data_IF_731508376051
#
_entry.id   IF_731508376051
#
_cell.length_a   1.000
_cell.length_b   1.000
_cell.length_c   1.000
_cell.angle_alpha   90.00
_cell.angle_beta   90.00
_cell.angle_gamma   90.00
#
_symmetry.space_group_name_H-M   'P 1'
#
loop_
_entity.id
_entity.type
_entity.pdbx_description
1 polymer ?
#
# COMPACT_ATOMS: atom_id res chain seq x y z
N UNK A 1 -5.76 -23.17 23.17
CA UNK A 1 -5.22 -23.71 23.01
C UNK A 1 -5.67 -22.80 21.57
N UNK A 2 -5.05 -21.61 21.04
CA UNK A 2 -4.96 -20.86 19.85
C UNK A 2 -3.43 -21.48 19.09
N UNK A 3 -4.15 -22.15 18.04
CA UNK A 3 -3.42 -23.25 17.11
C UNK A 3 -3.20 -21.66 16.21
N UNK A 4 -2.27 -20.33 16.06
CA UNK A 4 -2.31 -20.07 15.11
C UNK A 4 -1.82 -20.34 13.65
N UNK A 5 -3.08 -21.01 12.97
CA UNK A 5 -2.78 -21.80 11.75
C UNK A 5 -2.66 -20.57 10.33
N UNK A 6 -1.79 -19.52 10.62
CA UNK A 6 -1.24 -18.75 9.09
C UNK A 6 -1.01 -19.54 8.49
N UNK A 7 -1.52 -19.43 7.21
CA UNK A 7 -1.25 -20.07 6.09
C UNK A 7 0.36 -19.19 5.46
N UNK A 8 1.20 -19.72 5.14
CA UNK A 8 2.39 -19.85 4.02
C UNK A 8 2.05 -20.04 3.23
N UNK A 9 1.58 -19.12 2.17
CA UNK A 9 1.59 -19.33 0.82
C UNK A 9 2.90 -18.99 -0.16
N UNK A 10 4.17 -18.29 0.40
CA UNK A 10 5.24 -17.60 -0.38
C UNK A 10 5.86 -17.97 -1.53
N UNK A 11 5.79 -19.50 -1.39
CA UNK A 11 6.08 -20.20 -2.10
C UNK A 11 5.32 -20.68 -3.63
N UNK A 12 3.85 -19.71 -3.34
CA UNK A 12 2.88 -19.82 -4.52
C UNK A 12 2.49 -18.13 -4.91
N UNK A 13 3.24 -17.28 -4.19
CA UNK A 13 3.36 -16.33 -4.73
C UNK A 13 4.68 -15.75 -5.42
N UNK A 14 4.68 -15.64 -6.87
CA UNK A 14 6.11 -15.34 -7.55
C UNK A 14 6.02 -14.00 -7.69
N UNK A 15 7.11 -13.18 -7.89
CA UNK A 15 7.12 -12.04 -8.26
C UNK A 15 7.94 -11.79 -9.42
N UNK A 16 7.37 -11.41 -10.63
CA UNK A 16 7.93 -11.32 -11.82
C UNK A 16 8.73 -10.11 -12.12
N UNK A 17 10.24 -10.09 -12.06
CA UNK A 17 10.92 -8.71 -12.16
C UNK A 17 11.79 -8.97 -13.52
N UNK A 18 11.74 -8.16 -14.41
CA UNK A 18 12.88 -8.27 -15.76
C UNK A 18 13.63 -7.24 -15.24
N UNK A 19 15.00 -7.70 -15.80
CA UNK A 19 15.92 -6.78 -15.65
C UNK A 19 16.06 -6.60 -16.93
N UNK A 20 16.43 -4.64 -17.67
CA UNK A 20 16.85 -3.86 -18.82
C UNK A 20 17.37 -3.52 -18.28
N UNK A 21 18.87 -4.12 -19.13
CA UNK A 21 20.24 -3.28 -19.30
C UNK A 21 20.81 -2.18 -18.10
N UNK A 22 20.28 -2.69 -16.74
CA UNK A 22 21.18 -2.32 -15.20
C UNK A 22 19.63 -2.08 -14.60
N UNK A 23 18.42 -1.87 -15.20
CA UNK A 23 17.59 -1.48 -14.17
C UNK A 23 16.70 -2.45 -14.04
N UNK A 24 15.91 -3.05 -12.74
CA UNK A 24 14.80 -4.14 -12.26
C UNK A 24 13.20 -3.38 -13.01
N UNK A 25 12.75 -3.61 -13.61
CA UNK A 25 11.25 -3.53 -14.12
C UNK A 25 10.11 -4.54 -13.17
N UNK A 26 9.63 -4.13 -12.33
CA UNK A 26 8.88 -4.72 -11.66
C UNK A 26 7.42 -5.03 -12.54
N UNK A 27 6.87 -6.24 -13.18
CA UNK A 27 6.12 -6.67 -14.22
C UNK A 27 4.83 -6.48 -13.38
N UNK A 28 4.89 -7.95 -12.69
CA UNK A 28 3.57 -8.39 -11.67
C UNK A 28 4.02 -8.99 -10.85
N UNK A 29 2.87 -9.33 -10.06
CA UNK A 29 2.47 -10.80 -8.91
C UNK A 29 1.99 -11.92 -9.63
N UNK A 30 2.50 -12.91 -9.40
CA UNK A 30 1.61 -14.45 -9.97
C UNK A 30 0.93 -15.18 -8.60
N UNK A 31 0.26 -15.35 -8.70
CA UNK A 31 -0.46 -16.82 -7.58
C UNK A 31 -0.52 -17.90 -8.80
N UNK A 32 0.04 -18.90 -8.30
CA UNK A 32 0.15 -20.19 -8.55
C UNK A 32 -0.78 -21.02 -7.74
N UNK A 33 -2.02 -21.39 -8.54
CA UNK A 33 -3.08 -22.07 -7.56
C UNK A 33 -3.23 -23.61 -8.31
N UNK A 34 -3.46 -24.07 -7.19
CA UNK A 34 -3.72 -25.58 -7.39
C UNK A 34 -5.04 -26.05 -6.55
N UNK A 35 -5.65 -26.89 -6.77
CA UNK A 35 -7.14 -27.39 -6.32
C UNK A 35 -6.92 -27.51 -4.94
N UNK A 36 -6.03 -27.94 -4.39
CA UNK A 36 -5.32 -27.99 -2.85
C UNK A 36 -5.09 -26.96 -1.63
N UNK A 37 -4.64 -26.27 -2.86
CA UNK A 37 -4.32 -24.78 -2.52
C UNK A 37 -5.46 -23.64 -2.21
N UNK A 38 -6.26 -23.77 -3.11
CA UNK A 38 -7.81 -23.55 -3.18
C UNK A 38 -8.18 -23.55 -2.27
N UNK A 39 -8.78 -24.91 -2.10
CA UNK A 39 -9.23 -25.17 -0.42
C UNK A 39 -8.98 -24.85 0.63
N UNK A 40 -7.59 -24.67 1.06
CA UNK A 40 -6.99 -24.53 2.16
C UNK A 40 -7.29 -22.77 2.46
N UNK A 41 -6.72 -21.80 1.05
CA UNK A 41 -7.68 -20.59 1.03
C UNK A 41 -8.98 -20.42 1.24
N UNK A 42 -9.79 -20.80 1.33
CA UNK A 42 -11.30 -21.14 1.29
C UNK A 42 -11.82 -21.66 2.70
N UNK A 43 -10.90 -22.26 3.37
CA UNK A 43 -10.87 -22.33 4.54
C UNK A 43 -10.21 -21.23 5.35
N UNK A 44 -9.28 -20.96 5.12
CA UNK A 44 -8.73 -19.41 6.07
C UNK A 44 -9.06 -18.46 5.48
N UNK A 45 -10.45 -18.29 4.72
CA UNK A 45 -11.15 -16.79 4.65
C UNK A 45 -12.74 -17.24 5.58
N UNK A 46 -12.64 -18.68 5.75
CA UNK A 46 -14.17 -18.87 6.55
C UNK A 46 -13.69 -18.66 7.89
N UNK A 47 -12.57 -18.81 8.27
CA UNK A 47 -12.26 -18.68 9.96
C UNK A 47 -11.23 -17.75 10.05
N UNK A 48 -10.99 -16.45 8.75
CA UNK A 48 -10.41 -15.34 9.03
C UNK A 48 -9.10 -15.07 9.54
N UNK A 49 -8.50 -16.39 8.96
CA UNK A 49 -7.22 -17.01 9.18
C UNK A 49 -6.22 -15.43 7.95
N UNK A 50 -5.59 -14.83 8.99
CA UNK A 50 -4.57 -14.10 8.48
C UNK A 50 -3.17 -14.79 7.39
N UNK A 51 -2.90 -14.31 6.17
CA UNK A 51 -2.06 -14.85 5.06
C UNK A 51 -0.69 -14.76 6.20
N UNK A 52 0.55 -15.61 6.18
CA UNK A 52 1.75 -15.33 6.86
C UNK A 52 2.60 -14.99 5.30
N UNK A 53 3.22 -13.59 5.28
CA UNK A 53 3.97 -12.88 4.07
C UNK A 53 5.28 -12.74 4.48
N UNK A 54 6.58 -13.43 4.31
CA UNK A 54 7.97 -13.05 4.87
C UNK A 54 7.95 -11.35 5.15
N UNK A 55 8.77 -11.34 5.91
CA UNK A 55 8.87 -9.83 5.98
C UNK A 55 10.20 -9.63 4.90
N UNK A 56 10.87 -10.19 4.31
CA UNK A 56 11.06 -10.31 3.38
C UNK A 56 10.74 -10.19 1.80
N UNK A 57 9.60 -10.47 1.49
CA UNK A 57 9.01 -10.53 0.30
C UNK A 57 7.91 -8.95 0.16
N UNK A 58 7.47 -8.39 1.75
CA UNK A 58 7.19 -7.55 1.90
C UNK A 58 8.28 -6.20 1.88
N UNK A 59 9.44 -6.39 1.72
CA UNK A 59 10.18 -5.52 1.41
C UNK A 59 10.49 -5.46 0.20
N UNK A 60 10.98 -6.49 -0.52
CA UNK A 60 10.95 -6.66 -1.94
C UNK A 60 9.79 -5.98 -3.03
N UNK A 61 8.26 -6.19 -2.42
CA UNK A 61 7.33 -5.75 -2.91
C UNK A 61 7.09 -4.41 -2.52
N UNK A 62 7.44 -3.45 -1.87
CA UNK A 62 7.41 -2.24 -1.62
C UNK A 62 8.17 -1.72 -2.39
N UNK A 63 9.77 -2.05 -2.01
CA UNK A 63 11.10 -1.71 -3.12
C UNK A 63 10.29 -1.27 -4.61
N UNK A 64 9.79 -2.33 -4.91
CA UNK A 64 9.60 -2.60 -6.86
C UNK A 64 8.56 -1.55 -6.68
N UNK A 65 7.31 -1.52 -5.76
CA UNK A 65 6.03 -0.23 -5.74
C UNK A 65 6.94 1.29 -5.62
N UNK A 66 7.89 1.41 -4.78
CA UNK A 66 8.28 2.64 -4.75
C UNK A 66 9.36 2.81 -6.11
N UNK A 67 9.58 1.83 -6.75
CA UNK A 67 11.02 2.16 -7.79
C UNK A 67 9.94 2.41 -9.05
N UNK A 68 9.14 1.29 -9.41
CA UNK A 68 8.56 1.26 -10.75
C UNK A 68 7.38 2.77 -10.86
N UNK A 69 7.68 3.79 -10.17
CA UNK A 69 6.71 5.05 -9.87
C UNK A 69 8.15 6.02 -10.41
N UNK A 70 9.65 6.00 -10.65
CA UNK A 70 9.98 6.43 -11.27
C UNK A 70 10.93 5.87 -12.51
N UNK A 71 9.90 5.37 -13.70
CA UNK A 71 10.33 4.90 -14.45
C UNK A 71 8.79 4.93 -15.18
N UNK A 72 8.01 5.52 -15.09
CA UNK A 72 6.26 5.60 -15.83
C UNK A 72 5.85 4.64 -16.57
N UNK A 73 6.70 3.62 -16.44
CA UNK A 73 5.69 2.97 -17.61
C UNK A 73 4.71 2.13 -17.07
N UNK A 74 4.90 1.55 -15.77
CA UNK A 74 3.92 0.82 -15.14
C UNK A 74 3.36 1.83 -14.27
N UNK A 75 2.19 2.34 -13.92
CA UNK A 75 1.62 3.37 -13.03
C UNK A 75 0.85 2.48 -12.05
N UNK A 76 0.67 1.21 -12.15
CA UNK A 76 -0.07 0.52 -11.47
C UNK A 76 1.22 -1.11 -11.04
N UNK A 77 -0.14 -1.84 -9.84
CA UNK A 77 0.07 -2.71 -9.23
C UNK A 77 -0.84 -3.82 -10.58
N UNK A 78 0.74 -4.66 -11.10
CA UNK A 78 -0.72 -5.74 -11.95
C UNK A 78 -0.61 -6.97 -10.51
N UNK A 79 -1.59 -8.04 -10.95
CA UNK A 79 -1.56 -9.41 -10.24
C UNK A 79 -2.51 -10.19 -11.24
N UNK A 80 -2.13 -11.39 -10.97
CA UNK A 80 -1.99 -12.83 -12.33
C UNK A 80 -2.35 -13.95 -11.71
N UNK A 81 -3.29 -14.19 -11.44
CA UNK A 81 -3.44 -15.95 -10.94
C UNK A 81 -4.22 -16.54 -12.40
N UNK A 82 -2.78 -17.72 -12.03
CA UNK A 82 -2.62 -18.83 -13.02
C UNK A 82 -3.26 -20.40 -11.93
N UNK A 83 -3.80 -20.87 -12.74
CA UNK A 83 -4.17 -22.63 -12.46
C UNK A 83 -3.64 -22.97 -13.14
N UNK A 84 -3.24 -24.35 -12.54
CA UNK A 84 -2.77 -25.59 -13.00
C UNK A 84 -4.07 -26.50 -13.24
N UNK A 85 -4.11 -26.99 -14.29
CA UNK A 85 -5.20 -27.33 -15.53
C UNK A 85 -4.53 -28.41 -16.61
N UNK A 86 -4.38 -29.46 -16.49
CA UNK A 86 -4.14 -30.97 -17.31
C UNK A 86 -3.00 -30.76 -18.21
N UNK A 87 -1.98 -30.44 -17.08
CA UNK A 87 -0.85 -30.35 -17.41
C UNK A 87 -0.33 -29.07 -17.96
N UNK A 88 -0.83 -28.09 -18.24
CA UNK A 88 -0.39 -26.74 -18.28
C UNK A 88 -0.73 -25.83 -17.39
N UNK A 89 -0.27 -24.64 -16.98
CA UNK A 89 -0.38 -23.35 -16.29
C UNK A 89 -1.14 -22.47 -17.09
N UNK A 90 -2.36 -22.13 -16.64
CA UNK A 90 -3.11 -21.08 -17.55
C UNK A 90 -3.37 -19.72 -16.82
N UNK A 91 -3.48 -18.83 -17.28
CA UNK A 91 -3.83 -17.18 -17.11
C UNK A 91 -4.93 -17.32 -16.61
N UNK A 92 -6.06 -16.97 -15.73
CA UNK A 92 -7.50 -17.58 -15.63
C UNK A 92 -7.76 -15.89 -15.46
N UNK A 93 -6.75 -15.60 -14.34
CA UNK A 93 -7.63 -13.95 -13.82
C UNK A 93 -6.40 -12.70 -13.99
N UNK A 94 -6.56 -11.55 -13.97
CA UNK A 94 -5.34 -10.46 -13.84
C UNK A 94 -6.64 -9.05 -13.21
N UNK A 95 -5.62 -8.98 -12.34
CA UNK A 95 -6.52 -7.34 -11.48
C UNK A 95 -4.96 -6.50 -12.02
N UNK A 96 -5.63 -5.10 -12.46
CA UNK A 96 -4.84 -4.31 -12.59
C UNK A 96 -5.07 -2.92 -11.24
N UNK A 97 -4.56 -3.01 -10.70
CA UNK A 97 -4.87 -1.54 -9.18
C UNK A 97 -3.71 -0.11 -9.76
N UNK A 98 -4.08 0.87 -10.58
CA UNK A 98 -3.59 1.71 -10.98
C UNK A 98 -3.48 2.65 -9.64
N UNK A 99 -2.15 3.58 -10.08
CA UNK A 99 -1.71 4.22 -8.22
C UNK A 99 -2.85 5.53 -7.93
N UNK A 100 -3.39 5.74 -9.28
CA UNK A 100 -4.73 6.59 -8.97
C UNK A 100 -6.24 5.87 -7.83
N UNK A 101 -6.23 4.69 -7.75
CA UNK A 101 -6.87 4.14 -7.51
C UNK A 101 -7.87 3.59 -8.36
N UNK A 102 -7.77 3.44 -9.75
CA UNK A 102 -8.28 2.63 -10.63
C UNK A 102 -8.09 1.39 -10.65
N UNK A 103 -9.26 0.43 -10.78
CA UNK A 103 -8.68 -0.67 -10.54
C UNK A 103 -9.80 -1.85 -11.45
N UNK A 104 -8.82 -2.40 -12.74
CA UNK A 104 -9.21 -3.35 -13.80
C UNK A 104 -9.16 -4.29 -13.36
N UNK A 105 -10.35 -5.06 -13.82
CA UNK A 105 -10.68 -7.08 -13.31
C UNK A 105 -10.43 -7.37 -14.93
N UNK A 106 -10.12 -8.60 -15.72
CA UNK A 106 -10.04 -9.09 -16.32
C UNK A 106 -10.02 -10.71 -15.95
N UNK A 107 -10.97 -11.18 -16.24
CA UNK A 107 -11.33 -12.79 -16.17
C UNK A 107 -11.13 -13.55 -17.40
N UNK A 108 -10.46 -14.69 -18.01
CA UNK A 108 -10.68 -15.36 -18.82
C UNK A 108 -12.18 -16.19 -19.29
N UNK A 109 -12.71 -16.56 -20.37
CA UNK A 109 -14.03 -16.14 -20.75
C UNK A 109 -14.61 -17.51 -20.92
N UNK A 110 -13.30 -18.88 -21.13
CA UNK A 110 -13.68 -20.67 -20.29
C UNK A 110 -13.76 -20.22 -19.33
N UNK A 111 -13.35 -19.60 -17.80
CA UNK A 111 -13.45 -19.70 -16.58
C UNK A 111 -14.69 -19.50 -15.75
N UNK A 112 -15.25 -18.31 -17.26
CA UNK A 112 -16.92 -17.81 -16.85
C UNK A 112 -17.91 -19.43 -17.43
N UNK A 113 -17.71 -20.50 -17.79
CA UNK A 113 -18.26 -21.70 -18.46
C UNK A 113 -18.34 -21.99 -17.40
N UNK A 114 -17.53 -22.28 -16.06
CA UNK A 114 -17.63 -23.12 -15.10
C UNK A 114 -18.26 -21.92 -13.95
N UNK A 115 -19.52 -21.33 -13.61
CA UNK A 115 -19.82 -20.25 -12.82
C UNK A 115 -19.12 -20.87 -11.08
N UNK A 116 -19.16 -21.70 -10.84
CA UNK A 116 -18.80 -22.20 -9.33
C UNK A 116 -16.99 -22.16 -9.02
N UNK A 117 -16.64 -22.68 -9.93
CA UNK A 117 -15.02 -23.11 -10.20
C UNK A 117 -15.13 -21.18 -10.39
N UNK A 118 -15.22 -20.52 -11.24
CA UNK A 118 -14.94 -18.99 -11.56
C UNK A 118 -15.02 -18.41 -10.04
N UNK A 119 -16.25 -18.40 -9.29
CA UNK A 119 -16.41 -17.93 -7.90
C UNK A 119 -15.28 -18.41 -6.94
N UNK A 120 -15.01 -19.34 -7.11
CA UNK A 120 -13.62 -19.81 -6.06
C UNK A 120 -12.58 -19.37 -6.29
N UNK A 121 -12.31 -19.15 -7.37
CA UNK A 121 -10.92 -18.49 -7.97
C UNK A 121 -10.88 -17.15 -7.88
N UNK A 122 -12.05 -16.54 -7.98
CA UNK A 122 -12.02 -15.03 -8.37
C UNK A 122 -11.75 -14.83 -6.43
N UNK A 123 -12.84 -15.41 -5.52
CA UNK A 123 -12.95 -15.60 -4.11
C UNK A 123 -11.59 -15.08 -3.77
N UNK A 124 -10.25 -16.39 -4.43
CA UNK A 124 -9.11 -16.28 -3.75
C UNK A 124 -8.41 -15.45 -4.15
N UNK A 125 -8.64 -14.90 -5.63
CA UNK A 125 -7.69 -14.24 -6.04
C UNK A 125 -7.77 -13.08 -5.51
N UNK A 126 -9.16 -12.43 -5.05
CA UNK A 126 -9.14 -11.15 -4.54
C UNK A 126 -8.85 -11.03 -2.79
N UNK A 127 -9.08 -12.00 -2.48
CA UNK A 127 -8.67 -12.03 -1.16
C UNK A 127 -6.83 -12.01 -1.21
N UNK A 128 -6.23 -12.91 -1.76
CA UNK A 128 -5.26 -13.10 -1.78
C UNK A 128 -4.40 -11.49 -2.22
N UNK A 129 -5.26 -10.70 -3.04
CA UNK A 129 -4.75 -9.27 -3.22
C UNK A 129 -5.27 -8.30 -1.81
N UNK A 130 -6.21 -8.81 -0.93
CA UNK A 130 -6.71 -8.07 -0.13
C UNK A 130 -5.61 -8.22 1.02
N UNK A 131 -5.05 -9.29 1.32
CA UNK A 131 -4.33 -9.65 2.12
C UNK A 131 -2.66 -9.35 2.41
N UNK A 132 -2.27 -9.07 0.51
CA UNK A 132 -1.17 -8.95 0.02
C UNK A 132 -0.99 -7.23 0.71
N UNK A 133 -2.16 -6.48 0.17
CA UNK A 133 -2.02 -5.10 0.40
C UNK A 133 -2.29 -4.27 1.70
N UNK A 134 -3.20 -5.58 2.38
CA UNK A 134 -3.75 -4.78 3.53
C UNK A 134 -1.94 -4.44 4.92
N UNK A 135 -1.02 -5.59 4.46
CA UNK A 135 0.11 -6.02 4.96
C UNK A 135 1.25 -5.05 4.48
N UNK A 136 1.21 -4.60 2.87
CA UNK A 136 1.65 -3.77 2.16
C UNK A 136 1.48 -2.02 2.82
N UNK A 137 0.56 -1.68 3.13
CA UNK A 137 0.04 -0.53 3.67
C UNK A 137 1.20 -0.01 4.41
N UNK A 138 2.01 1.07 4.06
CA UNK A 138 3.15 1.29 4.66
C UNK A 138 2.31 2.22 5.88
N UNK A 139 2.78 1.56 7.03
CA UNK A 139 2.40 2.16 7.90
C UNK A 139 3.11 3.49 8.64
N UNK A 140 3.68 4.15 7.45
CA UNK A 140 3.81 5.51 7.26
C UNK A 140 2.89 6.84 6.96
N UNK A 141 2.28 5.72 6.37
CA UNK A 141 0.55 6.83 6.14
C UNK A 141 0.11 7.47 7.18
N UNK A 142 -0.03 6.49 8.31
CA UNK A 142 -0.75 6.79 9.45
C UNK A 142 0.34 7.29 10.31
N UNK A 143 1.83 7.28 10.69
CA UNK A 143 2.57 7.95 11.55
C UNK A 143 2.86 9.72 10.38
N UNK A 144 2.81 9.68 9.46
CA UNK A 144 2.60 10.90 8.86
C UNK A 144 1.59 12.14 9.30
N UNK A 145 -0.15 11.22 9.30
CA UNK A 145 -1.12 11.76 9.39
C UNK A 145 -1.12 11.93 11.22
N UNK A 146 -0.31 11.18 12.43
CA UNK A 146 0.00 11.47 13.51
C UNK A 146 1.04 13.02 13.46
N UNK A 147 2.12 13.05 12.90
CA UNK A 147 2.87 14.19 12.73
C UNK A 147 2.31 15.39 12.47
N UNK A 148 1.16 15.41 11.16
CA UNK A 148 0.53 16.30 10.65
C UNK A 148 -0.24 16.87 11.66
N UNK A 149 -0.70 15.82 12.37
CA UNK A 149 -1.51 16.39 13.57
C UNK A 149 -0.93 17.32 14.92
N UNK A 150 0.18 16.72 14.68
CA UNK A 150 0.97 16.79 15.79
C UNK A 150 1.80 18.67 15.99
N UNK A 151 1.79 18.66 14.53
CA UNK A 151 2.52 20.03 13.95
C UNK A 151 0.92 21.11 13.84
N UNK A 152 -0.09 20.33 13.54
CA UNK A 152 -1.29 21.26 13.39
C UNK A 152 -1.40 21.74 14.77
N UNK A 153 -1.12 21.04 15.95
CA UNK A 153 -1.53 21.09 17.54
C UNK A 153 -0.61 22.48 17.95
N UNK A 154 0.89 22.27 17.23
CA UNK A 154 2.08 22.87 17.73
C UNK A 154 2.41 24.15 17.37
N UNK A 155 1.81 24.45 16.05
CA UNK A 155 0.78 26.00 15.81
C UNK A 155 0.01 26.46 16.20
N UNK A 156 -1.15 26.24 16.69
CA UNK A 156 -2.26 26.54 16.91
C UNK A 156 -2.30 26.54 18.29
N UNK A 157 -1.93 25.81 19.22
CA UNK A 157 -1.55 26.18 20.58
C UNK A 157 -0.70 27.56 21.15
N UNK A 158 0.03 27.96 20.70
CA UNK A 158 0.48 28.97 21.36
C UNK A 158 0.17 30.13 20.93
N UNK A 159 -0.59 30.33 19.52
CA UNK A 159 -1.87 31.12 19.15
C UNK A 159 -3.01 31.71 19.87
N UNK A 160 -3.49 30.52 20.52
CA UNK A 160 -4.59 30.26 21.59
C UNK A 160 -4.36 31.03 23.01
N UNK A 161 -2.89 30.49 23.00
CA UNK A 161 -2.63 30.96 24.78
C UNK A 161 -2.32 32.19 24.88
N UNK A 162 -1.78 32.77 23.39
CA UNK A 162 -1.51 34.16 23.77
C UNK A 162 -2.32 35.24 23.88
N UNK A 163 -3.49 34.86 23.05
CA UNK A 163 -5.04 35.79 22.36
C UNK A 163 -6.35 35.12 23.64
N UNK A 164 -5.78 33.97 24.69
CA UNK A 164 -6.08 33.85 26.09
C UNK A 164 -6.69 34.60 27.14
N UNK A 165 -5.18 35.95 27.25
CA UNK A 165 -5.79 37.08 28.09
C UNK A 165 -6.81 38.09 27.71
N UNK A 166 -6.75 38.46 26.03
CA UNK A 166 -7.81 39.12 25.47
C UNK A 166 -9.17 38.36 25.86
N UNK A 167 -8.95 37.29 25.48
CA UNK A 167 -10.44 36.11 25.29
C UNK A 167 -11.22 36.36 26.80
N UNK A 168 -10.47 36.79 28.04
CA UNK A 168 -11.30 37.01 29.25
C UNK A 168 -11.94 38.18 29.46
N UNK A 169 -11.55 39.31 29.04
CA UNK A 169 -11.89 40.33 29.05
C UNK A 169 -12.67 41.36 28.16
N UNK A 170 -13.34 40.71 27.04
CA UNK A 170 -14.03 40.96 25.95
C UNK A 170 -15.84 40.69 26.16
N UNK A 171 -16.45 41.67 25.42
CA UNK A 171 -17.63 41.05 25.09
C UNK A 171 -18.09 39.67 23.91
N UNK A 172 -18.81 39.07 24.80
CA UNK A 172 -18.97 37.36 24.33
C UNK A 172 -19.13 37.54 22.57
N UNK A 173 -19.51 38.16 21.87
CA UNK A 173 -20.15 37.67 20.58
C UNK A 173 -18.91 38.63 19.60
N UNK A 174 -17.85 39.52 20.41
CA UNK A 174 -16.57 39.87 18.92
C UNK A 174 -15.75 38.54 19.28
N UNK A 175 -16.12 37.58 19.70
CA UNK A 175 -15.59 36.06 19.91
C UNK A 175 -15.48 35.04 18.49
N UNK A 176 -16.80 35.97 17.67
CA UNK A 176 -16.94 34.69 16.80
C UNK A 176 -16.04 35.04 15.78
N UNK A 177 -15.56 36.40 15.07
CA UNK A 177 -14.76 36.91 14.00
C UNK A 177 -13.82 36.06 14.35
N UNK A 178 -12.53 36.35 15.47
CA UNK A 178 -11.66 35.64 15.69
C UNK A 178 -11.32 34.04 15.56
N UNK A 179 -12.35 33.43 16.24
CA UNK A 179 -12.80 31.98 15.97
C UNK A 179 -12.90 31.83 14.87
N UNK A 180 -13.92 32.17 13.79
CA UNK A 180 -13.64 32.03 12.86
C UNK A 180 -13.09 31.51 12.05
N UNK A 181 -11.93 33.33 11.94
CA UNK A 181 -10.76 33.16 11.31
C UNK A 181 -9.80 32.49 11.13
N UNK A 182 -9.74 31.59 12.94
CA UNK A 182 -8.71 30.74 13.11
C UNK A 182 -9.07 29.24 12.34
N UNK A 183 -10.54 29.12 12.84
CA UNK A 183 -11.21 28.16 11.68
C UNK A 183 -10.58 28.20 10.57
N UNK A 184 -11.01 29.26 10.10
CA UNK A 184 -10.82 29.43 8.27
C UNK A 184 -9.01 29.16 8.30
N UNK A 185 -7.94 29.57 8.99
CA UNK A 185 -6.42 29.63 8.66
C UNK A 185 -6.48 28.02 8.57
N UNK A 186 -6.63 27.07 9.74
CA UNK A 186 -6.91 26.30 10.00
C UNK A 186 -7.08 25.18 8.92
N UNK A 187 -8.50 25.37 8.34
CA UNK A 187 -8.56 24.68 7.23
C UNK A 187 -7.95 24.84 5.83
N UNK A 188 -7.46 26.40 5.96
CA UNK A 188 -6.68 26.49 4.52
C UNK A 188 -5.14 25.73 4.59
N UNK A 189 -5.05 25.90 6.33
CA UNK A 189 -3.37 25.27 6.38
C UNK A 189 -2.80 23.48 6.41
N UNK A 190 -4.34 23.29 6.68
CA UNK A 190 -4.65 21.55 6.67
C UNK A 190 -4.79 21.15 5.14
N UNK A 191 -5.42 21.89 4.71
CA UNK A 191 -5.49 21.77 2.70
C UNK A 191 -4.23 22.27 1.90
N UNK A 192 -3.76 23.19 2.79
CA UNK A 192 -2.05 23.25 2.04
C UNK A 192 -1.08 22.08 2.60
N UNK A 193 -0.91 22.28 3.89
CA UNK A 193 -0.14 20.76 3.89
C UNK A 193 -0.28 19.55 4.16
N UNK A 194 -1.79 19.31 2.68
CA UNK A 194 -2.06 17.76 2.48
C UNK A 194 -1.56 17.87 1.11
N UNK A 195 -1.66 18.99 0.30
CA UNK A 195 -1.10 19.57 -0.70
C UNK A 195 0.36 19.27 -1.11
N UNK A 196 1.12 20.16 -0.11
CA UNK A 196 2.40 20.01 0.31
C UNK A 196 3.05 18.60 0.69
N UNK A 197 2.12 17.93 1.15
CA UNK A 197 2.29 16.94 1.51
C UNK A 197 2.37 15.52 0.74
N UNK A 198 1.35 15.57 -0.23
CA UNK A 198 1.16 15.19 -2.09
C UNK A 198 2.72 15.19 -2.75
N UNK A 199 3.23 16.52 -2.32
CA UNK A 199 4.05 17.14 -3.38
C UNK A 199 5.47 16.29 -2.63
N UNK A 200 5.53 16.72 -1.33
CA UNK A 200 6.90 16.46 -0.50
C UNK A 200 7.02 14.65 -0.77
N UNK A 201 5.69 13.64 -0.77
CA UNK A 201 6.11 12.19 -0.63
C UNK A 201 6.31 12.34 -1.77
N UNK A 202 5.74 12.68 -3.17
CA UNK A 202 6.47 13.03 -4.05
C UNK A 202 7.84 12.81 -4.31
N UNK A 203 8.73 14.10 -3.39
CA UNK A 203 10.07 14.47 -3.61
C UNK A 203 11.06 14.13 -3.18
N UNK A 204 10.15 13.63 -1.92
CA UNK A 204 11.00 13.21 -0.84
C UNK A 204 11.56 11.37 -0.98
N UNK A 205 10.57 10.82 -1.35
CA UNK A 205 10.78 9.77 -2.18
C UNK A 205 11.74 9.87 -3.17
N UNK A 206 11.17 10.78 -4.08
CA UNK A 206 12.13 10.81 -5.07
C UNK A 206 13.91 10.79 -4.89
N UNK A 207 13.75 11.78 -3.96
CA UNK A 207 15.11 12.10 -3.32
C UNK A 207 15.70 11.21 -2.83
N UNK A 208 15.10 10.51 -1.55
CA UNK A 208 15.72 9.23 -0.96
C UNK A 208 16.13 7.83 -2.19
N UNK A 209 14.93 8.07 -3.12
CA UNK A 209 15.27 6.74 -4.18
C UNK A 209 16.49 7.61 -5.24
N UNK A 210 16.51 8.56 -5.64
CA UNK A 210 17.82 8.94 -6.27
C UNK A 210 19.63 8.63 -5.65
N UNK A 211 19.32 8.94 -4.17
CA UNK A 211 20.40 8.60 -3.20
C UNK A 211 20.49 7.00 -3.19
N UNK A 212 19.72 5.93 -3.70
CA UNK A 212 19.69 4.55 -2.86
C UNK A 212 19.67 3.77 -4.78
N UNK A 213 19.92 4.53 -5.82
CA UNK A 213 19.65 3.69 -7.11
C UNK A 213 21.21 4.32 -7.66
N UNK A 214 22.36 4.99 -6.93
CA UNK A 214 23.37 4.70 -7.32
C UNK A 214 23.82 3.28 -7.13
N UNK A 215 24.62 3.09 -8.57
CA UNK A 215 24.95 1.53 -8.65
C UNK A 215 25.42 0.82 -7.90
N UNK A 216 25.35 1.21 -6.71
CA UNK A 216 26.44 0.13 -6.03
C UNK A 216 25.48 -1.09 -5.09
N UNK A 217 25.56 -2.08 -5.09
CA UNK A 217 24.93 -3.14 -4.22
C UNK A 217 24.99 -3.04 -2.76
N UNK A 218 25.55 -2.28 -2.45
CA UNK A 218 25.28 -2.05 -0.77
C UNK A 218 24.03 -1.04 -0.10
N UNK A 219 24.24 0.03 -0.91
CA UNK A 219 22.91 0.80 -0.78
C UNK A 219 21.95 0.13 -1.45
N UNK A 220 21.56 -1.11 -1.96
CA UNK A 220 20.49 -1.49 -2.59
C UNK A 220 20.22 -2.88 -1.24
N UNK A 221 21.07 -3.40 -0.11
CA UNK A 221 21.07 -3.84 1.18
C UNK A 221 20.56 -3.23 2.06
N UNK A 222 21.64 -1.91 2.10
CA UNK A 222 20.44 -1.30 3.40
C UNK A 222 19.26 -0.42 2.84
N UNK A 223 18.77 -0.19 2.04
CA UNK A 223 17.38 0.27 1.35
C UNK A 223 16.16 -1.12 1.73
N UNK A 224 16.66 -1.98 1.59
CA UNK A 224 15.97 -3.25 2.21
C UNK A 224 15.77 -3.67 3.21
N UNK A 225 17.22 -3.52 3.95
CA UNK A 225 17.24 -3.22 6.17
C UNK A 225 15.97 -2.14 6.31
N UNK A 226 16.16 -0.71 6.00
CA UNK A 226 15.28 -0.07 6.66
C UNK A 226 13.60 0.07 5.80
N UNK A 227 13.72 -0.71 4.62
CA UNK A 227 11.94 -1.08 4.56
C UNK A 227 11.59 -2.36 5.35
N UNK A 228 12.61 -3.34 5.79
CA UNK A 228 12.53 -4.48 7.00
C UNK A 228 11.59 -4.02 8.21
N UNK A 229 12.37 -3.03 8.86
CA UNK A 229 12.61 -2.34 9.83
C UNK A 229 10.83 -1.48 9.93
N UNK A 230 10.69 -0.16 8.56
CA UNK A 230 9.96 0.03 9.18
C UNK A 230 8.28 -1.02 8.21
N UNK A 231 8.58 -2.26 8.31
CA UNK A 231 7.45 -3.24 8.65
C UNK A 231 7.43 -3.97 10.01
N UNK A 232 7.51 -3.55 10.57
CA UNK A 232 7.47 -4.22 11.94
C UNK A 232 6.58 -3.42 12.79
#
# INVERSE_FOLDING_TARGET
>A
MTNDQRLNLERYIKINQEKIHSHVLFHSISFHLESELLTKIQQAQQIGSPLEISSKLLADLRYSVLIDRENCIQTGLTFYTYYWQDGSEEALMRSVIATDGDILHQIQSECLQEPQFCHQIASAHYWLIEQLLSQLRLGTVVHLNFLAWLMSLLTTAPVAITNLKELLQGEPWMWLIPVVMLWLLKLVWQVLLSWVFRMISCCFFRRLLSGLVSANTMEHQIARGILRWLGR
#
